data_IF_849518004880
#
_entry.id   IF_849518004880
#
_cell.length_a   1.000
_cell.length_b   1.000
_cell.length_c   1.000
_cell.angle_alpha   90.00
_cell.angle_beta   90.00
_cell.angle_gamma   90.00
#
_symmetry.space_group_name_H-M   'P 1'
#
loop_
_entity.id
_entity.type
_entity.pdbx_description
1 polymer ?
#
# COMPACT_ATOMS: atom_id res chain seq x y z
N UNK A 1 27.18 -7.32 19.35
CA UNK A 1 26.79 -8.12 18.36
C UNK A 1 26.45 -8.04 17.26
N UNK A 2 26.84 -8.98 16.38
CA UNK A 2 26.86 -8.85 14.89
C UNK A 2 25.03 -8.65 14.29
N UNK A 3 25.09 -7.50 14.13
CA UNK A 3 23.18 -7.12 13.61
C UNK A 3 22.84 -8.24 13.02
N UNK A 4 23.63 -8.80 11.64
CA UNK A 4 23.70 -9.22 10.51
C UNK A 4 24.16 -11.00 10.07
N UNK A 5 22.83 -11.83 9.97
CA UNK A 5 23.40 -13.68 10.09
C UNK A 5 24.29 -13.83 8.71
N UNK A 6 25.57 -14.18 9.30
CA UNK A 6 26.11 -14.59 8.10
C UNK A 6 25.43 -15.73 7.50
N UNK A 7 24.25 -15.29 6.48
CA UNK A 7 23.88 -16.44 5.66
C UNK A 7 24.33 -17.18 4.63
N UNK A 8 24.04 -17.83 3.85
CA UNK A 8 24.72 -18.51 2.47
C UNK A 8 23.76 -17.30 1.52
N UNK A 9 24.24 -17.15 0.44
CA UNK A 9 24.32 -16.65 -0.51
C UNK A 9 22.93 -16.47 -1.34
N UNK A 10 22.56 -17.78 -1.14
CA UNK A 10 21.24 -18.19 -1.78
C UNK A 10 20.57 -18.15 -0.65
N UNK A 11 20.47 -17.50 0.47
CA UNK A 11 19.39 -17.07 1.67
C UNK A 11 19.01 -15.98 1.75
N UNK A 12 20.23 -15.32 0.67
CA UNK A 12 20.01 -13.48 0.49
C UNK A 12 18.89 -13.26 -0.77
N UNK A 13 19.36 -14.35 -1.74
CA UNK A 13 18.73 -14.04 -3.25
C UNK A 13 17.13 -14.26 -2.66
N UNK A 14 16.75 -15.90 -2.07
CA UNK A 14 15.57 -15.77 -1.74
C UNK A 14 14.58 -15.36 -0.87
N UNK A 15 15.22 -14.27 0.01
CA UNK A 15 14.53 -13.50 1.02
C UNK A 15 14.38 -12.05 0.32
N UNK A 16 15.37 -11.49 -0.60
CA UNK A 16 14.82 -10.76 -1.72
C UNK A 16 14.15 -10.85 -2.77
N UNK A 17 13.94 -11.97 -3.27
CA UNK A 17 12.34 -12.75 -4.26
C UNK A 17 11.20 -12.61 -3.38
N UNK A 18 11.23 -13.24 -2.11
CA UNK A 18 9.97 -13.09 -1.00
C UNK A 18 9.69 -11.71 -0.81
N UNK A 19 10.88 -10.62 -0.81
CA UNK A 19 10.39 -9.34 0.08
C UNK A 19 9.46 -9.13 -2.00
N UNK A 20 10.05 -8.88 -2.74
CA UNK A 20 9.79 -8.51 -4.07
C UNK A 20 8.21 -9.40 -4.07
N UNK A 21 7.85 -10.56 -3.66
CA UNK A 21 6.51 -11.06 -4.07
C UNK A 21 5.55 -10.13 -3.09
N UNK A 22 6.53 -10.40 -1.87
CA UNK A 22 5.07 -9.50 -0.84
C UNK A 22 4.68 -8.63 -1.27
N UNK A 23 5.77 -7.35 -1.64
CA UNK A 23 5.54 -6.25 -2.29
C UNK A 23 4.51 -6.28 -3.58
N UNK A 24 4.62 -6.96 -4.43
CA UNK A 24 3.52 -7.28 -5.92
C UNK A 24 2.34 -7.86 -5.29
N UNK A 25 2.47 -8.62 -4.20
CA UNK A 25 0.87 -9.10 -3.90
C UNK A 25 0.43 -7.89 -2.73
N UNK A 26 0.79 -7.36 -2.15
CA UNK A 26 0.33 -6.32 -1.25
C UNK A 26 -0.04 -4.86 -2.10
N UNK A 27 0.55 -5.12 -3.22
CA UNK A 27 0.03 -3.67 -3.94
C UNK A 27 -0.52 -3.98 -5.56
N UNK A 28 -1.21 -5.46 -5.64
CA UNK A 28 -1.81 -5.43 -6.73
C UNK A 28 -2.84 -5.45 -6.86
N UNK A 29 -4.07 -4.94 -5.84
CA UNK A 29 -4.90 -4.46 -5.77
C UNK A 29 -5.31 -2.91 -6.18
N UNK A 30 -4.01 -2.52 -5.96
CA UNK A 30 -4.26 -1.03 -5.71
C UNK A 30 -4.99 -0.11 -7.42
N UNK A 31 -4.38 -0.88 -8.58
CA UNK A 31 -5.02 -0.65 -9.65
C UNK A 31 -6.39 -0.89 -10.05
N UNK A 32 -7.10 -1.41 -9.10
CA UNK A 32 -8.54 -1.53 -9.36
C UNK A 32 -9.32 -0.37 -9.54
N UNK A 33 -9.60 0.52 -8.73
CA UNK A 33 -10.18 1.63 -9.25
C UNK A 33 -9.87 2.45 -10.06
N UNK A 34 -8.47 2.73 -10.10
CA UNK A 34 -8.11 3.66 -11.25
C UNK A 34 -7.95 2.88 -12.93
N UNK A 35 -8.69 1.48 -12.65
CA UNK A 35 -8.86 0.47 -14.40
C UNK A 35 -10.13 1.50 -14.28
N UNK A 36 -11.16 1.34 -13.54
CA UNK A 36 -12.13 1.91 -13.31
C UNK A 36 -12.44 3.38 -13.45
N UNK A 37 -11.37 4.04 -13.84
CA UNK A 37 -11.63 5.69 -13.84
C UNK A 37 -12.26 6.45 -12.52
N UNK A 38 -12.21 5.91 -11.45
CA UNK A 38 -12.92 6.21 -10.34
C UNK A 38 -11.18 7.03 -9.62
N UNK A 39 -11.33 8.02 -9.30
CA UNK A 39 -10.15 8.96 -8.87
C UNK A 39 -10.48 8.53 -6.74
N UNK A 40 -9.50 8.47 -6.94
CA UNK A 40 -9.26 7.85 -5.46
C UNK A 40 -7.75 8.07 -4.61
N UNK A 41 -7.62 7.94 -3.05
CA UNK A 41 -6.49 8.33 -2.62
C UNK A 41 -5.68 7.39 -3.17
N UNK A 42 -4.37 7.41 -3.00
CA UNK A 42 -3.19 6.37 -3.51
C UNK A 42 -2.74 5.66 -1.99
N UNK A 43 -3.65 4.49 -2.45
CA UNK A 43 -3.01 3.19 -1.62
C UNK A 43 -1.73 3.09 -0.93
N UNK A 44 -1.26 2.99 0.26
CA UNK A 44 0.25 2.62 0.64
C UNK A 44 0.30 0.78 0.33
N UNK A 45 1.35 0.74 0.20
CA UNK A 45 1.77 -0.61 0.51
C UNK A 45 1.33 -1.52 1.63
N UNK A 46 0.67 -2.47 1.94
CA UNK A 46 -0.08 -3.33 2.97
C UNK A 46 -0.84 -2.55 3.58
N UNK A 47 -0.82 -1.58 4.02
CA UNK A 47 -1.62 -0.51 4.70
C UNK A 47 -2.73 0.21 4.26
N UNK A 48 -2.97 -0.02 2.87
CA UNK A 48 -3.82 1.06 2.06
C UNK A 48 -3.84 2.48 2.61
N UNK A 49 -5.45 3.23 2.68
CA UNK A 49 -5.54 4.30 3.08
C UNK A 49 -5.61 4.65 4.64
N UNK A 50 -5.26 3.34 5.11
CA UNK A 50 -5.51 3.09 6.49
C UNK A 50 -4.65 4.44 7.49
N UNK A 51 -3.68 4.58 6.97
CA UNK A 51 -2.93 6.13 7.88
C UNK A 51 -4.12 7.27 7.68
N UNK A 52 -4.90 7.66 6.53
CA UNK A 52 -5.44 9.00 6.69
C UNK A 52 -6.24 8.79 7.54
N UNK A 53 -6.87 7.68 8.20
CA UNK A 53 -8.19 7.49 9.21
C UNK A 53 -7.36 8.28 10.45
N UNK A 54 -6.18 8.06 10.37
CA UNK A 54 -5.30 8.93 12.05
C UNK A 54 -6.13 10.21 12.26
N UNK A 55 -6.81 10.87 10.96
CA UNK A 55 -7.32 12.23 11.64
C UNK A 55 -8.88 12.23 11.98
N UNK A 56 -9.63 10.87 11.61
CA UNK A 56 -10.86 10.84 12.23
C UNK A 56 -11.59 9.99 10.52
N UNK A 57 -12.28 9.14 10.96
CA UNK A 57 -12.99 9.06 9.37
C UNK A 57 -14.10 9.65 8.67
N UNK A 58 -14.78 10.40 9.46
CA UNK A 58 -15.11 11.47 8.95
C UNK A 58 -14.48 12.57 8.03
N UNK A 59 -13.29 13.12 9.28
CA UNK A 59 -12.89 14.02 8.10
C UNK A 59 -12.12 13.80 7.03
N UNK A 60 -11.43 11.83 6.57
CA UNK A 60 -11.06 11.87 5.78
C UNK A 60 -12.21 11.83 4.62
N UNK A 61 -13.13 11.18 4.78
CA UNK A 61 -14.27 11.07 3.83
C UNK A 61 -14.67 12.41 3.33
N UNK A 62 -14.61 13.47 4.35
CA UNK A 62 -14.73 15.21 4.09
C UNK A 62 -14.09 15.70 3.10
N UNK A 63 -12.97 15.24 3.12
CA UNK A 63 -11.32 15.45 2.40
C UNK A 63 -11.37 14.71 0.78
N UNK A 64 -12.09 13.29 1.19
CA UNK A 64 -11.93 12.74 -0.09
C UNK A 64 -13.08 13.22 -0.82
N UNK A 65 -13.72 13.82 -0.24
CA UNK A 65 -15.19 14.35 -1.00
C UNK A 65 -15.12 15.73 -1.68
N UNK A 66 -14.60 16.68 -1.02
CA UNK A 66 -13.99 17.77 -1.63
C UNK A 66 -12.83 17.34 -2.45
N UNK A 67 -12.14 16.89 -2.90
CA UNK A 67 -11.11 16.16 -4.07
C UNK A 67 -11.30 15.61 -4.97
N UNK A 68 -12.05 14.64 -4.83
CA UNK A 68 -12.74 13.61 -5.48
C UNK A 68 -13.80 13.61 -6.09
N UNK A 69 -14.72 14.45 -5.37
CA UNK A 69 -16.40 14.81 -5.64
C UNK A 69 -17.51 13.49 -5.16
N UNK A 70 -18.37 13.20 -6.07
CA UNK A 70 -19.12 12.37 -5.41
C UNK A 70 -19.17 10.88 -5.28
N UNK A 71 -18.14 10.56 -6.01
CA UNK A 71 -17.70 8.87 -6.14
C UNK A 71 -16.25 9.36 -6.07
N UNK A 72 -15.58 8.13 -5.05
CA UNK A 72 -13.98 7.70 -5.11
C UNK A 72 -13.86 6.18 -4.11
N UNK A 73 -12.36 5.76 -4.78
CA UNK A 73 -12.41 4.71 -4.12
C UNK A 73 -10.86 4.50 -3.96
#
# INVERSE_FOLDING_TARGET
MELIPNFSMETWVLLGISLVLLYLYGTYSHGYFKKLGIPGPTPLPFLGTILNYRQGVSNFDTECYKKYGKTWG
#
